data_IF_767448342060
#
_entry.id   IF_767448342060
#
_cell.length_a   1.000
_cell.length_b   1.000
_cell.length_c   1.000
_cell.angle_alpha   90.00
_cell.angle_beta   90.00
_cell.angle_gamma   90.00
#
_symmetry.space_group_name_H-M   'P 1'
#
loop_
_entity.id
_entity.type
_entity.pdbx_description
1 polymer ?
#
# COMPACT_ATOMS: atom_id res chain seq x y z
N UNK A 1 8.25 25.98 1.61
CA UNK A 1 8.56 25.06 2.40
C UNK A 1 9.70 24.23 3.05
N UNK A 2 10.04 24.11 4.29
CA UNK A 2 10.58 24.01 5.05
C UNK A 2 11.61 22.94 4.96
N UNK A 3 12.69 22.63 5.49
CA UNK A 3 13.69 21.23 5.38
C UNK A 3 13.02 19.77 5.87
N UNK A 4 12.25 20.49 7.38
CA UNK A 4 11.94 19.20 7.91
C UNK A 4 10.15 18.78 6.63
N UNK A 5 9.72 19.32 5.96
CA UNK A 5 8.89 18.95 5.16
C UNK A 5 9.09 18.45 3.51
N UNK A 6 9.86 18.93 3.52
CA UNK A 6 11.03 18.01 2.39
C UNK A 6 11.69 17.11 2.47
N UNK A 7 12.25 16.36 3.97
CA UNK A 7 12.50 15.17 3.93
C UNK A 7 11.66 14.39 4.65
N UNK A 8 10.21 14.86 5.45
CA UNK A 8 9.40 14.08 5.61
C UNK A 8 8.78 13.30 4.85
N UNK A 9 8.17 13.97 3.82
CA UNK A 9 7.77 13.14 2.68
C UNK A 9 8.29 12.01 1.96
N UNK A 10 9.40 11.78 1.68
CA UNK A 10 9.75 10.55 0.77
C UNK A 10 10.39 9.91 2.09
N UNK A 11 10.55 10.18 3.28
CA UNK A 11 10.56 9.30 4.27
C UNK A 11 9.23 8.55 4.71
N UNK A 12 8.20 8.92 4.81
CA UNK A 12 7.16 8.27 5.25
C UNK A 12 6.18 8.07 3.83
N UNK A 13 6.80 8.17 2.58
CA UNK A 13 6.66 7.38 1.64
C UNK A 13 7.15 6.16 1.64
N UNK A 14 8.50 6.19 1.95
CA UNK A 14 9.40 4.72 2.30
C UNK A 14 8.75 3.97 3.34
N UNK A 15 8.11 4.44 4.38
CA UNK A 15 7.76 3.88 5.65
C UNK A 15 6.43 2.91 5.38
N UNK A 16 5.81 3.69 5.02
CA UNK A 16 3.99 3.16 4.16
C UNK A 16 4.17 2.52 3.16
N UNK A 17 5.24 2.77 2.45
CA UNK A 17 4.81 1.51 0.83
C UNK A 17 6.19 0.31 0.82
N UNK A 18 7.17 0.29 1.91
CA UNK A 18 7.98 -0.98 1.62
C UNK A 18 7.76 -2.18 2.27
N UNK A 19 6.36 -1.90 3.21
CA UNK A 19 5.93 -3.15 3.43
C UNK A 19 4.89 -3.40 2.75
N UNK A 20 4.29 -3.03 1.96
CA UNK A 20 3.71 -3.31 0.59
C UNK A 20 4.61 -4.09 -0.59
N UNK A 21 5.53 -3.44 -0.68
CA UNK A 21 6.44 -3.88 -1.62
C UNK A 21 7.57 -5.02 -1.33
N UNK A 22 7.38 -5.29 0.19
CA UNK A 22 8.34 -6.68 0.77
C UNK A 22 6.92 -7.81 0.62
N UNK A 23 5.82 -7.51 1.01
CA UNK A 23 4.46 -8.34 1.04
C UNK A 23 4.41 -8.85 -0.15
N UNK A 24 4.60 -7.95 -0.89
CA UNK A 24 4.18 -8.37 -2.38
C UNK A 24 4.88 -9.61 -2.83
N UNK A 25 6.60 -8.84 -2.68
CA UNK A 25 7.77 -10.39 -3.16
C UNK A 25 7.53 -11.09 -2.25
N UNK A 26 7.34 -11.10 -1.15
CA UNK A 26 6.86 -12.65 0.08
C UNK A 26 5.44 -13.49 -0.45
N UNK A 27 5.08 -12.39 -0.77
CA UNK A 27 3.51 -13.64 -1.80
C UNK A 27 4.18 -14.49 -3.00
N UNK A 28 5.02 -14.01 -3.55
CA UNK A 28 5.64 -14.48 -4.85
C UNK A 28 6.34 -15.58 -4.26
N UNK A 29 7.64 -15.62 -3.22
CA UNK A 29 8.35 -16.84 -3.13
C UNK A 29 7.45 -17.99 -2.22
N UNK A 30 6.33 -17.70 -1.39
CA UNK A 30 4.76 -18.20 -0.96
C UNK A 30 3.88 -18.27 -1.15
N UNK A 31 3.98 -18.14 -2.50
CA UNK A 31 2.79 -18.50 -3.66
C UNK A 31 2.28 -19.19 -3.34
N UNK A 32 1.82 -20.82 -3.12
CA UNK A 32 0.68 -21.67 -2.68
C UNK A 32 0.35 -21.90 -1.38
N UNK A 33 0.97 -20.95 -0.24
CA UNK A 33 0.64 -20.81 1.26
C UNK A 33 -0.48 -19.70 1.12
N UNK A 34 -0.05 -18.40 0.11
CA UNK A 34 -0.74 -17.42 0.34
C UNK A 34 -1.89 -17.81 -0.09
N UNK A 35 -2.20 -18.70 -1.54
CA UNK A 35 -3.04 -18.83 -2.19
C UNK A 35 -3.41 -19.71 -1.28
N UNK A 36 -3.65 -20.87 -0.71
CA UNK A 36 -4.41 -21.70 0.22
C UNK A 36 -4.80 -20.68 1.53
N UNK A 37 -4.60 -19.82 2.14
CA UNK A 37 -4.69 -19.05 2.75
C UNK A 37 -6.02 -18.10 2.47
N UNK A 38 -6.12 -17.82 1.24
CA UNK A 38 -7.23 -16.88 0.34
C UNK A 38 -8.10 -17.80 0.29
N UNK A 39 -8.19 -18.51 -0.31
CA UNK A 39 -9.01 -19.98 -0.66
C UNK A 39 -9.83 -20.14 0.74
N UNK A 40 -9.10 -20.40 2.23
CA UNK A 40 -9.32 -20.77 3.10
C UNK A 40 -10.58 -19.51 3.39
N UNK A 41 -10.42 -18.57 3.72
CA UNK A 41 -10.65 -16.74 3.96
C UNK A 41 -12.22 -16.65 2.63
N UNK A 42 -12.16 -17.46 1.72
CA UNK A 42 -13.31 -17.32 0.76
C UNK A 42 -13.05 -16.63 -0.43
N UNK A 43 -11.69 -16.28 -0.37
CA UNK A 43 -11.35 -15.39 -1.79
C UNK A 43 -11.07 -16.17 -2.46
N UNK A 44 -11.29 -15.49 -3.78
CA UNK A 44 -10.62 -16.40 -4.73
C UNK A 44 -9.32 -16.86 -5.30
N UNK A 45 -8.46 -17.81 -5.29
CA UNK A 45 -7.24 -17.85 -5.61
C UNK A 45 -6.36 -16.76 -6.82
N UNK A 46 -7.49 -17.07 -7.77
CA UNK A 46 -7.61 -16.45 -8.81
C UNK A 46 -7.02 -15.22 -8.89
N UNK A 47 -7.27 -14.47 -7.80
CA UNK A 47 -6.75 -13.19 -7.91
C UNK A 47 -5.56 -12.67 -7.26
N UNK A 48 -4.78 -13.59 -6.59
CA UNK A 48 -3.62 -13.59 -6.04
C UNK A 48 -2.57 -12.89 -7.08
N UNK A 49 -2.36 -13.61 -8.46
CA UNK A 49 -1.52 -12.69 -9.39
C UNK A 49 -1.76 -10.87 -9.08
N UNK A 50 -3.16 -10.63 -9.44
CA UNK A 50 -3.47 -8.74 -9.06
C UNK A 50 -2.87 -8.49 -7.85
N UNK A 51 -3.39 -9.37 -6.73
CA UNK A 51 -2.49 -8.83 -5.46
C UNK A 51 -1.02 -8.57 -5.62
N UNK A 52 -0.17 -9.51 -5.82
CA UNK A 52 0.85 -9.21 -6.04
C UNK A 52 1.18 -8.14 -7.11
N UNK A 53 0.81 -7.82 -7.92
CA UNK A 53 1.06 -7.08 -8.75
C UNK A 53 0.82 -5.93 -8.40
N UNK A 54 -0.47 -5.31 -7.39
CA UNK A 54 -0.67 -4.24 -6.90
C UNK A 54 0.26 -3.63 -5.78
N UNK A 55 0.34 -4.93 -5.01
CA UNK A 55 1.44 -4.63 -3.59
C UNK A 55 2.86 -4.14 -4.13
N UNK A 56 3.66 -4.73 -5.45
CA UNK A 56 4.43 -4.80 -5.88
C UNK A 56 4.89 -3.59 -6.44
N UNK A 57 3.80 -3.32 -7.53
CA UNK A 57 4.00 -2.02 -8.64
C UNK A 57 3.62 -0.47 -8.04
N UNK A 58 2.15 -0.78 -7.27
CA UNK A 58 1.97 0.83 -6.45
C UNK A 58 2.65 0.68 -5.34
N UNK A 59 3.09 -0.22 -4.70
CA UNK A 59 4.10 -0.05 -3.65
C UNK A 59 5.66 0.59 -4.12
N UNK A 60 6.48 0.62 -5.14
CA UNK A 60 7.17 0.71 -5.24
C UNK A 60 7.13 2.22 -5.93
N UNK A 61 6.07 2.66 -6.87
CA UNK A 61 5.60 4.01 -7.27
C UNK A 61 5.65 4.79 -6.48
N UNK A 62 4.93 4.04 -5.38
CA UNK A 62 5.32 5.55 -3.51
C UNK A 62 6.44 5.45 -3.38
N UNK A 63 7.36 4.60 -3.52
CA UNK A 63 8.71 4.92 -2.94
C UNK A 63 9.42 5.79 -3.80
N UNK A 64 9.44 5.68 -5.15
CA UNK A 64 10.07 6.09 -6.18
C UNK A 64 9.10 7.80 -5.83
N UNK A 65 8.19 7.58 -5.92
CA UNK A 65 7.18 8.78 -6.14
C UNK A 65 6.83 9.31 -7.31
N UNK A 66 6.82 8.01 -8.33
CA UNK A 66 6.09 8.07 -9.50
C UNK A 66 3.90 7.79 -9.49
N UNK A 67 3.59 8.98 -10.15
CA UNK A 67 2.08 8.93 -10.40
C UNK A 67 1.72 8.71 -8.78
N UNK A 68 2.31 9.01 -7.57
CA UNK A 68 1.95 9.19 -6.48
C UNK A 68 0.56 9.04 -6.14
N UNK A 69 -0.23 9.98 -6.43
CA UNK A 69 -1.47 10.41 -6.28
C UNK A 69 -2.28 9.23 -6.45
N UNK A 70 -2.24 8.58 -7.97
CA UNK A 70 -2.77 7.51 -8.58
C UNK A 70 -2.76 6.47 -7.47
N UNK A 71 -1.04 6.16 -7.49
CA UNK A 71 -0.81 4.93 -6.59
C UNK A 71 -1.35 4.56 -5.07
N UNK A 72 -1.04 5.98 -4.39
CA UNK A 72 -1.83 6.25 -3.41
C UNK A 72 -3.37 5.71 -3.21
N UNK A 73 -3.84 6.14 -3.99
CA UNK A 73 -5.75 5.63 -4.11
C UNK A 73 -6.05 4.36 -4.10
N UNK A 74 -5.02 3.67 -5.18
CA UNK A 74 -5.09 2.45 -5.33
C UNK A 74 -4.93 1.70 -4.29
N UNK A 75 -3.94 2.05 -3.40
CA UNK A 75 -3.31 1.19 -2.42
C UNK A 75 -4.44 1.84 -1.10
N UNK A 76 -4.98 2.88 -0.91
CA UNK A 76 -5.79 2.82 0.10
C UNK A 76 -7.37 2.05 0.08
N UNK A 77 -7.51 1.98 -1.12
CA UNK A 77 -8.56 1.05 -1.95
C UNK A 77 -8.37 -0.33 -1.57
N UNK A 78 -7.31 -0.42 -1.90
CA UNK A 78 -7.11 -2.35 -1.15
C UNK A 78 -6.64 -2.68 -0.06
N UNK A 79 -6.24 -1.63 0.65
CA UNK A 79 -6.00 -1.68 2.07
C UNK A 79 -7.36 -1.73 2.55
N UNK A 80 -8.11 -1.33 2.62
CA UNK A 80 -9.94 -1.13 2.80
C UNK A 80 -10.71 -2.78 2.72
N UNK A 81 -10.28 -2.97 1.49
CA UNK A 81 -10.88 -4.06 0.62
C UNK A 81 -9.83 -4.89 1.65
N UNK A 82 -9.05 -5.09 1.56
CA UNK A 82 -7.86 -6.30 2.42
C UNK A 82 -8.55 -6.54 3.74
N UNK A 83 -9.21 -5.11 4.25
CA UNK A 83 -9.62 -5.40 5.86
C UNK A 83 -10.87 -5.94 5.86
N UNK A 84 -11.80 -5.43 5.12
CA UNK A 84 -13.17 -6.04 5.12
C UNK A 84 -12.94 -7.50 4.49
N UNK A 85 -12.29 -8.10 3.71
CA UNK A 85 -12.18 -9.76 3.39
C UNK A 85 -11.28 -10.35 4.00
N UNK A 86 -10.07 -10.18 4.81
CA UNK A 86 -9.51 -10.92 5.99
C UNK A 86 -9.65 -10.21 7.50
N UNK A 87 -10.22 -9.29 7.94
CA UNK A 87 -9.93 -8.55 9.53
C UNK A 87 -11.08 -8.66 9.68
N UNK A 88 -12.43 -8.85 9.10
CA UNK A 88 -13.94 -8.56 9.55
C UNK A 88 -14.28 -9.39 11.29
N UNK A 89 -13.64 -9.95 11.23
CA UNK A 89 -14.24 -10.97 12.43
C UNK A 89 -13.99 -9.81 14.33
N UNK A 90 -14.86 -9.41 14.03
CA UNK A 90 -14.47 -8.36 15.58
C UNK A 90 -14.34 -8.60 16.74
N UNK A 91 -14.88 -10.33 16.81
CA UNK A 91 -15.05 -10.70 18.22
C UNK A 91 -13.80 -11.31 18.58
N UNK A 92 -12.72 -11.05 17.69
CA UNK A 92 -11.35 -11.54 17.87
C UNK A 92 -10.51 -10.69 17.44
N UNK A 93 -9.74 -10.44 19.31
CA UNK A 93 -8.83 -9.03 19.09
C UNK A 93 -7.57 -8.50 18.33
N UNK A 94 -7.44 -9.84 17.82
CA UNK A 94 -6.04 -9.73 16.80
C UNK A 94 -6.61 -9.28 15.67
N UNK A 95 -7.79 -9.62 15.17
CA UNK A 95 -8.58 -9.59 14.25
C UNK A 95 -9.04 -7.81 13.52
N UNK A 96 -9.45 -7.13 14.88
CA UNK A 96 -10.33 -5.94 15.10
C UNK A 96 -8.68 -4.93 14.98
N UNK A 97 -7.70 -5.84 15.70
CA UNK A 97 -6.03 -4.71 15.52
C UNK A 97 -5.67 -4.70 14.05
N UNK A 98 -5.94 -5.93 13.21
CA UNK A 98 -5.52 -5.60 11.98
C UNK A 98 -6.50 -4.96 10.93
N UNK A 99 -7.79 -4.76 11.31
CA UNK A 99 -8.87 -4.09 10.52
C UNK A 99 -8.16 -2.35 10.75
N UNK A 100 -8.36 -2.09 12.08
CA UNK A 100 -7.82 -0.85 12.00
C UNK A 100 -6.70 -0.20 11.63
N UNK A 101 -5.53 -1.21 11.51
CA UNK A 101 -4.07 -0.89 11.30
C UNK A 101 -4.54 -0.82 9.51
N UNK A 102 -5.04 -1.63 9.15
CA UNK A 102 -5.64 -1.35 7.42
C UNK A 102 -6.12 -0.17 7.50
N UNK A 103 -7.02 0.76 8.38
CA UNK A 103 -8.15 1.78 8.20
C UNK A 103 -6.71 2.94 8.51
N UNK A 104 -5.84 2.88 9.13
CA UNK A 104 -4.68 3.35 9.69
C UNK A 104 -3.80 4.02 8.69
N UNK A 105 -3.56 2.83 7.72
CA UNK A 105 -2.76 3.31 6.61
C UNK A 105 -3.24 3.31 5.21
N UNK A 106 -4.80 3.45 5.19
CA UNK A 106 -5.40 3.43 4.28
C UNK A 106 -5.35 5.21 4.43
N UNK A 107 -5.63 5.35 5.82
CA UNK A 107 -5.61 7.33 5.88
C UNK A 107 -4.30 7.39 5.43
N UNK A 108 -3.19 7.49 5.37
CA UNK A 108 -1.94 7.71 5.61
C UNK A 108 -1.78 7.69 3.69
N UNK A 109 -2.30 7.02 3.05
CA UNK A 109 -2.19 7.37 1.76
C UNK A 109 -3.65 8.50 1.26
N UNK A 110 -3.98 8.37 2.06
CA UNK A 110 -5.09 9.67 1.49
C UNK A 110 -4.88 11.13 1.48
N UNK A 111 -3.44 10.88 2.44
CA UNK A 111 -2.83 12.06 2.38
C UNK A 111 -1.94 12.26 1.40
N UNK A 112 -1.37 11.31 0.89
CA UNK A 112 -0.47 10.84 -0.34
C UNK A 112 -1.11 11.43 -1.57
N UNK A 113 -2.42 11.20 -1.46
CA UNK A 113 -3.42 11.40 -2.59
C UNK A 113 -3.90 12.66 -2.44
N UNK A 114 -3.91 13.74 -1.43
CA UNK A 114 -4.14 15.05 -1.09
C UNK A 114 -3.09 15.92 -1.33
N UNK A 115 -1.57 15.49 -1.32
CA UNK A 115 -0.80 16.13 -1.20
C UNK A 115 0.44 16.15 -2.05
N UNK A 116 0.38 14.66 -2.63
CA UNK A 116 1.27 14.13 -3.43
C UNK A 116 2.40 13.77 -3.09
N UNK A 117 3.62 13.50 -3.94
CA UNK A 117 4.95 12.94 -3.86
C UNK A 117 5.90 13.71 -3.18
N UNK A 118 5.92 15.08 -2.95
CA UNK A 118 6.85 16.17 -2.44
C UNK A 118 7.81 16.51 -3.32
N UNK A 119 8.72 17.54 -3.13
CA UNK A 119 10.21 17.74 -3.57
C UNK A 119 10.79 16.78 -4.44
N UNK A 120 11.55 15.83 -3.45
CA UNK A 120 11.97 14.60 -3.49
C UNK A 120 11.27 13.51 -4.23
N UNK A 121 10.91 13.82 -5.43
CA UNK A 121 10.37 12.62 -6.01
C UNK A 121 10.23 12.79 -7.51
N UNK A 122 9.74 11.35 -8.05
CA UNK A 122 10.30 11.60 -9.46
C UNK A 122 9.04 12.05 -10.43
N UNK A 123 7.71 12.63 -9.77
CA UNK A 123 6.91 13.37 -9.77
C UNK A 123 6.97 14.52 -10.19
N UNK A 124 7.86 14.92 -9.49
CA UNK A 124 8.28 16.12 -9.01
C UNK A 124 9.50 16.36 -9.85
N UNK A 125 10.24 15.60 -10.49
CA UNK A 125 11.44 15.73 -11.54
C UNK A 125 10.62 15.90 -12.87
N UNK A 126 9.92 14.91 -13.34
CA UNK A 126 8.96 15.02 -14.73
C UNK A 126 8.39 15.84 -14.43
N UNK A 127 7.70 16.71 -13.81
CA UNK A 127 6.86 17.79 -13.78
C UNK A 127 7.98 19.05 -13.92
N UNK A 128 8.82 19.19 -13.32
CA UNK A 128 10.27 19.94 -13.60
C UNK A 128 10.27 20.35 -15.20
N UNK A 129 10.73 19.21 -15.87
CA UNK A 129 11.18 18.96 -17.30
C UNK A 129 9.87 19.34 -18.05
N UNK A 130 8.70 19.28 -17.74
CA UNK A 130 7.78 19.33 -18.29
C UNK A 130 7.48 21.17 -18.98
#
# INVERSE_FOLDING_TARGET
MNQLQTFASPIGRLFIAVMFFMAGLNKIFAYQGTLGYMEAMGVPGVLLPLVILTEVILGLAIIVGFKTRLAAFGLAGFSLVSAILFHADFSDQMQMTLFMKNVAIAGGFLFLVANGAGAYSLDNRLAAKA
#
